data_IF_171101187402
#
_entry.id   IF_171101187402
#
_cell.length_a   1.000
_cell.length_b   1.000
_cell.length_c   1.000
_cell.angle_alpha   90.00
_cell.angle_beta   90.00
_cell.angle_gamma   90.00
#
_symmetry.space_group_name_H-M   'P 1'
#
loop_
_entity.id
_entity.type
_entity.pdbx_description
1 polymer ?
#
# COMPACT_ATOMS: atom_id res chain seq x y z
N UNK A 1 -124.82 30.57 -45.48
CA UNK A 1 -126.38 30.95 -45.24
C UNK A 1 -126.34 29.29 -44.73
N UNK A 2 -126.96 28.19 -43.80
CA UNK A 2 -127.07 28.55 -42.49
C UNK A 2 -127.33 27.65 -41.11
N UNK A 3 -127.10 28.04 -40.21
CA UNK A 3 -127.59 27.67 -39.51
C UNK A 3 -126.49 25.55 -38.51
N UNK A 4 -126.38 25.60 -37.66
CA UNK A 4 -126.86 25.27 -36.12
C UNK A 4 -128.09 25.03 -36.07
N UNK A 5 -128.85 24.05 -35.13
CA UNK A 5 -127.33 23.21 -33.74
C UNK A 5 -128.98 22.48 -33.58
N UNK A 6 -128.72 20.98 -32.64
CA UNK A 6 -127.80 21.29 -31.07
C UNK A 6 -127.21 19.53 -31.31
N UNK A 7 -127.27 19.08 -30.07
CA UNK A 7 -126.59 17.88 -28.99
C UNK A 7 -127.82 16.71 -29.79
N UNK A 8 -126.81 15.61 -29.64
CA UNK A 8 -127.35 14.43 -28.62
C UNK A 8 -126.14 13.36 -29.21
N UNK A 9 -125.38 12.40 -28.80
CA UNK A 9 -125.09 11.32 -27.98
C UNK A 9 -124.48 11.28 -26.78
N UNK A 10 -124.02 11.04 -25.62
CA UNK A 10 -123.41 11.01 -24.77
C UNK A 10 -123.07 9.37 -23.55
N UNK A 11 -122.54 8.68 -24.39
CA UNK A 11 -122.16 7.42 -24.16
C UNK A 11 -121.15 6.65 -24.44
N UNK A 12 -120.25 5.98 -23.55
CA UNK A 12 -119.15 4.91 -23.72
C UNK A 12 -117.66 5.98 -24.82
N UNK A 13 -116.82 6.28 -23.73
CA UNK A 13 -115.41 5.95 -24.10
C UNK A 13 -114.89 6.51 -22.69
N UNK A 14 -115.20 6.08 -21.14
CA UNK A 14 -114.25 6.32 -20.48
C UNK A 14 -113.94 5.25 -19.72
N UNK A 15 -112.83 4.51 -20.90
CA UNK A 15 -111.70 3.88 -20.36
C UNK A 15 -110.64 2.95 -21.36
N UNK A 16 -109.88 4.25 -21.49
CA UNK A 16 -108.31 4.10 -21.91
C UNK A 16 -107.26 5.62 -22.22
N UNK A 17 -106.75 5.83 -20.61
CA UNK A 17 -105.62 6.53 -21.10
C UNK A 17 -104.82 6.27 -19.37
N UNK A 18 -105.20 5.17 -18.82
CA UNK A 18 -104.28 5.06 -17.52
C UNK A 18 -103.35 3.66 -17.86
N UNK A 19 -101.53 4.14 -17.45
CA UNK A 19 -101.26 3.55 -17.78
C UNK A 19 -99.94 3.77 -19.05
N UNK A 20 -99.45 4.94 -19.10
CA UNK A 20 -98.15 5.13 -19.79
C UNK A 20 -96.71 5.97 -19.47
N UNK A 21 -96.93 5.80 -17.99
CA UNK A 21 -96.16 6.83 -17.27
C UNK A 21 -94.94 6.78 -16.31
N UNK A 22 -95.03 5.62 -15.62
CA UNK A 22 -94.05 5.30 -14.78
C UNK A 22 -92.79 4.43 -15.70
N UNK A 23 -93.07 3.48 -16.59
CA UNK A 23 -92.15 2.65 -17.12
C UNK A 23 -91.04 3.23 -17.56
N UNK A 24 -91.06 4.45 -18.21
CA UNK A 24 -89.99 5.25 -19.12
C UNK A 24 -88.94 6.50 -17.99
N UNK A 25 -90.21 6.81 -16.97
CA UNK A 25 -88.64 7.55 -16.07
C UNK A 25 -87.72 6.01 -15.09
N UNK A 26 -88.88 5.08 -14.78
CA UNK A 26 -88.12 4.38 -13.62
C UNK A 26 -86.69 3.42 -14.76
N UNK A 27 -86.98 2.98 -15.95
CA UNK A 27 -85.77 2.49 -17.02
C UNK A 27 -84.63 3.71 -17.23
N UNK A 28 -85.26 5.23 -17.05
CA UNK A 28 -84.24 6.18 -17.76
C UNK A 28 -83.03 6.64 -16.44
N UNK A 29 -84.32 6.28 -15.10
CA UNK A 29 -83.24 6.68 -13.51
C UNK A 29 -82.33 4.81 -13.50
N UNK A 30 -82.54 3.89 -13.98
CA UNK A 30 -81.75 2.46 -13.72
C UNK A 30 -80.85 2.71 -14.97
N UNK A 31 -81.05 2.83 -16.24
CA UNK A 31 -79.91 3.93 -17.13
C UNK A 31 -79.16 4.45 -16.52
N UNK A 32 -79.27 5.27 -16.01
CA UNK A 32 -78.54 6.86 -15.71
C UNK A 32 -77.99 6.08 -13.98
N UNK A 33 -78.34 4.76 -12.84
CA UNK A 33 -77.60 4.62 -11.92
C UNK A 33 -76.73 3.67 -12.48
N UNK A 34 -77.20 2.88 -13.52
CA UNK A 34 -76.27 2.04 -14.11
C UNK A 34 -75.13 2.38 -14.86
N UNK A 35 -75.30 3.83 -15.85
CA UNK A 35 -74.32 4.62 -16.21
C UNK A 35 -73.26 5.15 -15.48
N UNK A 36 -74.15 5.51 -14.25
CA UNK A 36 -73.03 6.31 -13.13
C UNK A 36 -72.02 5.17 -12.43
N UNK A 37 -72.49 3.76 -11.91
CA UNK A 37 -71.63 2.67 -11.66
C UNK A 37 -70.50 2.54 -12.17
N UNK A 38 -71.00 3.02 -13.58
CA UNK A 38 -69.70 2.59 -15.11
C UNK A 38 -68.80 3.39 -14.85
N UNK A 39 -68.87 4.87 -14.96
CA UNK A 39 -68.38 5.56 -14.82
C UNK A 39 -67.56 5.97 -13.27
N UNK A 40 -68.01 5.21 -12.08
CA UNK A 40 -67.26 4.92 -10.94
C UNK A 40 -66.39 3.93 -11.20
N UNK A 41 -66.96 2.86 -11.48
CA UNK A 41 -65.90 1.68 -11.94
C UNK A 41 -64.81 1.85 -13.01
N UNK A 42 -65.13 3.02 -13.38
CA UNK A 42 -64.15 2.87 -14.82
C UNK A 42 -63.19 4.19 -14.15
N UNK A 43 -63.57 4.95 -13.17
CA UNK A 43 -62.59 5.79 -12.52
C UNK A 43 -61.71 5.36 -11.75
N UNK A 44 -62.36 4.39 -10.78
CA UNK A 44 -61.72 3.46 -9.77
C UNK A 44 -60.43 2.49 -10.42
N UNK A 45 -60.77 1.93 -11.24
CA UNK A 45 -59.74 0.99 -12.20
C UNK A 45 -58.47 2.05 -12.86
N UNK A 46 -58.88 3.30 -13.35
CA UNK A 46 -57.91 4.03 -13.63
C UNK A 46 -56.49 4.85 -12.03
N UNK A 47 -57.45 5.28 -11.03
CA UNK A 47 -56.91 5.10 -10.51
C UNK A 47 -56.34 3.78 -9.55
N UNK A 48 -56.50 2.90 -9.47
CA UNK A 48 -55.78 1.49 -9.40
C UNK A 48 -54.34 1.49 -10.36
N UNK A 49 -55.06 1.67 -12.22
CA UNK A 49 -53.53 1.94 -12.67
C UNK A 49 -52.69 2.62 -12.40
N UNK A 50 -52.96 4.33 -12.11
CA UNK A 50 -51.98 5.10 -11.50
C UNK A 50 -51.13 4.68 -10.20
N UNK A 51 -51.91 4.27 -9.18
CA UNK A 51 -50.77 3.46 -7.96
C UNK A 51 -50.35 2.51 -8.23
N UNK A 52 -50.63 1.24 -9.02
CA UNK A 52 -50.08 0.36 -9.81
C UNK A 52 -49.04 0.80 -10.46
N UNK A 53 -49.08 1.66 -11.57
CA UNK A 53 -47.31 2.60 -12.04
C UNK A 53 -46.55 3.40 -11.29
N UNK A 54 -47.32 3.86 -9.83
CA UNK A 54 -46.44 4.22 -8.83
C UNK A 54 -45.65 3.60 -8.12
N UNK A 55 -46.41 2.33 -7.79
CA UNK A 55 -45.56 1.38 -6.92
C UNK A 55 -44.47 0.70 -7.82
N UNK A 56 -44.70 0.58 -9.17
CA UNK A 56 -43.83 0.19 -10.19
C UNK A 56 -42.50 0.95 -9.94
N UNK A 57 -42.56 2.24 -10.23
CA UNK A 57 -41.50 3.33 -10.48
C UNK A 57 -40.99 3.51 -9.45
N UNK A 58 -41.52 3.45 -7.55
CA UNK A 58 -40.99 2.93 -6.56
C UNK A 58 -39.93 1.68 -6.27
N UNK A 59 -40.56 0.70 -7.07
CA UNK A 59 -39.73 -0.66 -6.89
C UNK A 59 -39.02 -0.46 -7.37
N UNK A 60 -38.77 0.19 -8.70
CA UNK A 60 -37.68 -0.09 -9.77
C UNK A 60 -36.69 1.50 -8.95
N UNK A 61 -36.73 2.22 -8.59
CA UNK A 61 -35.64 3.21 -7.93
C UNK A 61 -35.33 2.37 -6.24
N UNK A 62 -36.05 1.84 -5.79
CA UNK A 62 -36.14 0.89 -5.02
C UNK A 62 -34.74 0.19 -5.17
N UNK A 63 -34.87 -0.33 -6.32
CA UNK A 63 -34.07 -2.04 -7.09
C UNK A 63 -32.54 -0.53 -7.16
N UNK A 64 -32.90 -0.15 -8.22
CA UNK A 64 -31.63 1.29 -8.22
C UNK A 64 -30.41 1.92 -6.82
N UNK A 65 -31.40 2.36 -6.17
CA UNK A 65 -30.21 2.44 -4.77
C UNK A 65 -30.14 1.37 -4.07
N UNK A 66 -30.36 0.11 -3.73
CA UNK A 66 -30.01 -0.99 -3.71
C UNK A 66 -28.90 -1.63 -4.37
N UNK A 67 -28.83 -0.92 -5.75
CA UNK A 67 -27.48 -1.91 -6.36
C UNK A 67 -26.72 -0.99 -6.64
N UNK A 68 -26.46 0.77 -5.87
CA UNK A 68 -25.99 1.49 -6.19
C UNK A 68 -25.13 1.30 -4.17
N UNK A 69 -25.98 1.23 -3.59
CA UNK A 69 -25.46 0.73 -2.07
C UNK A 69 -24.60 -0.34 -2.31
N UNK A 70 -24.98 -1.38 -2.72
CA UNK A 70 -24.52 -2.89 -2.37
C UNK A 70 -22.15 -2.21 -3.62
N UNK A 71 -22.62 -1.47 -4.59
CA UNK A 71 -22.06 -1.21 -5.09
C UNK A 71 -20.64 -0.30 -4.54
N UNK A 72 -21.28 0.35 -3.26
CA UNK A 72 -20.33 1.49 -3.06
C UNK A 72 -20.18 0.62 -1.60
N UNK A 73 -20.26 -0.10 -1.16
CA UNK A 73 -20.20 -1.10 -0.19
C UNK A 73 -19.05 -1.91 -0.25
N UNK A 74 -19.11 -2.87 -1.70
CA UNK A 74 -17.81 -3.41 -1.95
C UNK A 74 -16.82 -2.49 -2.14
N UNK A 75 -16.95 -1.64 -3.07
CA UNK A 75 -15.79 -0.41 -3.21
C UNK A 75 -15.32 0.18 -1.75
N UNK A 76 -15.97 0.22 -0.50
CA UNK A 76 -15.45 0.71 0.78
C UNK A 76 -14.55 -0.63 1.46
N UNK A 77 -15.22 -2.04 1.34
CA UNK A 77 -14.98 -3.39 1.86
C UNK A 77 -13.75 -3.48 0.89
N UNK A 78 -12.91 -3.27 -0.16
CA UNK A 78 -12.20 -3.41 -1.28
C UNK A 78 -10.74 -2.07 -0.60
N UNK A 79 -11.44 -1.13 -0.61
CA UNK A 79 -10.25 0.32 -0.55
C UNK A 79 -10.08 0.32 0.85
N UNK A 80 -10.95 0.14 1.80
CA UNK A 80 -10.39 0.71 3.47
C UNK A 80 -10.67 -1.01 4.08
N UNK A 81 -11.18 -1.83 3.80
CA UNK A 81 -10.68 -3.31 4.72
C UNK A 81 -9.61 -4.19 4.35
N UNK A 82 -9.57 -4.19 2.94
CA UNK A 82 -8.13 -5.03 2.61
C UNK A 82 -7.14 -4.44 1.98
N UNK A 83 -7.25 -2.86 2.05
CA UNK A 83 -5.97 -1.95 1.84
C UNK A 83 -5.01 -2.63 2.77
N UNK A 84 -3.60 -2.46 2.09
CA UNK A 84 -2.36 -2.56 2.39
C UNK A 84 -1.82 -2.25 3.68
N UNK A 85 -2.50 -1.46 4.20
CA UNK A 85 -2.23 -0.25 5.31
C UNK A 85 -3.06 -0.35 6.45
N UNK A 86 -2.80 -0.36 8.07
CA UNK A 86 -4.11 -0.37 8.78
C UNK A 86 -4.64 1.50 8.63
N UNK A 87 -5.49 1.48 8.56
CA UNK A 87 -6.54 2.60 8.99
C UNK A 87 -6.97 2.49 10.80
N UNK A 88 -7.17 3.76 11.52
CA UNK A 88 -7.00 3.65 12.45
C UNK A 88 -8.03 5.14 13.11
N UNK A 89 -8.97 5.33 13.41
CA UNK A 89 -9.47 6.83 13.68
C UNK A 89 -9.39 6.76 15.02
N UNK A 90 -8.58 7.98 15.88
CA UNK A 90 -8.50 7.69 17.26
C UNK A 90 -9.39 9.12 17.70
N UNK A 91 -10.03 9.67 18.95
CA UNK A 91 -10.03 10.28 19.21
C UNK A 91 -9.06 11.11 20.02
N UNK A 92 -9.36 12.92 20.48
CA UNK A 92 -8.19 13.49 21.08
C UNK A 92 -7.76 12.92 22.28
N UNK A 93 -8.10 11.97 23.00
CA UNK A 93 -7.77 11.19 24.09
C UNK A 93 -6.97 10.16 23.97
N UNK A 94 -7.11 9.86 22.50
CA UNK A 94 -6.10 8.65 21.74
C UNK A 94 -6.81 7.04 21.80
N UNK A 95 -8.34 7.40 22.06
CA UNK A 95 -9.20 5.77 21.87
C UNK A 95 -9.98 5.51 20.91
N UNK A 96 -9.31 4.50 20.30
CA UNK A 96 -9.85 3.93 19.17
C UNK A 96 -11.04 3.94 19.04
N UNK A 97 -11.72 4.73 17.80
CA UNK A 97 -13.17 5.05 17.37
C UNK A 97 -14.05 3.90 16.46
N UNK A 98 -12.70 3.91 15.52
CA UNK A 98 -13.01 3.01 14.80
C UNK A 98 -11.49 2.49 13.52
N UNK A 99 -11.87 1.09 12.96
CA UNK A 99 -10.70 0.42 12.24
C UNK A 99 -11.07 -0.40 11.43
N UNK A 100 -9.97 -0.62 10.26
CA UNK A 100 -10.47 -1.21 8.90
C UNK A 100 -9.84 -2.95 9.69
N UNK A 101 -10.19 -3.76 8.61
CA UNK A 101 -9.90 -5.52 9.19
C UNK A 101 -7.87 -5.54 9.18
N UNK A 102 -7.27 -4.81 8.21
CA UNK A 102 -5.83 -4.49 8.07
C UNK A 102 -5.07 -4.11 9.39
N UNK A 103 -5.66 -2.92 9.72
CA UNK A 103 -5.08 -2.56 11.29
C UNK A 103 -5.79 -3.89 12.51
N UNK A 104 -6.90 -3.82 12.38
CA UNK A 104 -7.37 -4.78 13.47
C UNK A 104 -6.69 -6.32 13.39
N UNK A 105 -6.27 -6.53 12.10
CA UNK A 105 -5.17 -7.84 11.77
C UNK A 105 -3.46 -7.79 12.28
N UNK A 106 -3.35 -6.49 12.01
CA UNK A 106 -2.06 -6.13 12.88
C UNK A 106 -1.83 -6.22 14.08
N UNK A 107 -3.11 -5.56 14.59
CA UNK A 107 -2.90 -5.08 16.17
C UNK A 107 -3.17 -6.57 17.00
N UNK A 108 -3.31 -7.81 16.32
CA UNK A 108 -4.29 -9.37 16.48
C UNK A 108 -5.41 -9.50 17.10
N UNK A 109 -6.48 -8.57 16.99
CA UNK A 109 -7.26 -8.47 18.12
C UNK A 109 -8.68 -7.70 16.49
N UNK A 110 -10.37 -8.53 17.18
CA UNK A 110 -11.18 -8.14 16.28
C UNK A 110 -11.39 -6.53 16.47
N UNK A 111 -12.47 -5.80 15.33
CA UNK A 111 -12.45 -4.40 15.23
C UNK A 111 -13.31 -3.92 16.77
N UNK A 112 -14.57 -4.97 16.70
CA UNK A 112 -15.35 -4.69 17.72
C UNK A 112 -14.33 -4.84 19.09
N UNK A 113 -13.34 -5.34 19.35
CA UNK A 113 -12.66 -5.69 20.54
C UNK A 113 -11.61 -4.50 20.97
N UNK A 114 -11.10 -3.78 19.50
CA UNK A 114 -10.32 -2.36 19.28
C UNK A 114 -11.40 -1.27 20.08
N UNK A 115 -12.28 -1.01 19.34
CA UNK A 115 -13.09 0.48 19.90
C UNK A 115 -13.03 0.66 21.03
N UNK A 116 -12.75 1.78 21.12
CA UNK A 116 -12.64 2.16 23.21
C UNK A 116 -11.37 1.57 23.53
N UNK A 117 -10.28 1.10 23.00
CA UNK A 117 -8.98 0.85 23.61
C UNK A 117 -8.24 1.79 23.85
N UNK A 118 -7.00 2.36 24.58
CA UNK A 118 -6.23 3.54 24.07
C UNK A 118 -5.71 2.42 23.16
N UNK A 119 -4.60 3.16 21.90
CA UNK A 119 -3.66 2.99 20.87
C UNK A 119 -2.50 3.08 21.29
N UNK A 120 -2.02 3.63 22.31
CA UNK A 120 -0.69 3.79 23.17
C UNK A 120 -1.05 2.01 23.80
N UNK A 121 -1.59 0.95 24.28
CA UNK A 121 -1.32 0.17 24.99
C UNK A 121 -0.38 -0.97 23.73
N UNK A 122 -0.81 -0.33 22.89
CA UNK A 122 0.06 -1.29 20.97
C UNK A 122 1.76 -0.59 21.06
N UNK A 123 1.84 0.49 21.79
CA UNK A 123 3.28 1.30 20.80
C UNK A 123 4.07 0.79 22.24
N UNK A 124 5.19 0.72 21.83
CA UNK A 124 6.10 -0.29 22.40
C UNK A 124 6.54 1.16 23.61
N UNK A 125 7.00 0.73 24.92
CA UNK A 125 7.39 1.66 26.00
C UNK A 125 8.21 2.98 25.86
N UNK A 126 9.33 2.43 25.30
CA UNK A 126 9.84 4.00 25.32
C UNK A 126 9.73 4.98 24.04
N UNK A 127 8.64 4.47 23.53
CA UNK A 127 8.16 5.07 21.66
C UNK A 127 6.88 5.96 21.79
N UNK A 128 6.26 5.59 23.82
CA UNK A 128 4.94 6.16 24.14
C UNK A 128 5.36 7.90 23.66
N UNK A 129 5.84 8.49 24.41
CA UNK A 129 6.80 9.49 24.53
C UNK A 129 6.53 10.52 23.10
N UNK A 130 7.05 9.83 22.05
CA UNK A 130 7.12 10.13 20.73
C UNK A 130 5.58 10.08 20.14
N UNK A 131 5.13 9.20 20.18
CA UNK A 131 3.73 9.06 20.28
C UNK A 131 2.45 10.17 20.58
N UNK A 132 2.77 10.58 21.78
CA UNK A 132 2.37 11.47 22.58
C UNK A 132 2.57 12.97 21.67
N UNK A 133 3.94 13.11 21.70
CA UNK A 133 4.15 14.58 21.25
C UNK A 133 3.83 14.42 19.87
N UNK A 134 4.08 13.45 18.97
CA UNK A 134 3.31 13.75 17.32
C UNK A 134 1.72 13.64 17.80
N UNK A 135 1.19 13.49 18.25
CA UNK A 135 -0.20 13.91 18.43
C UNK A 135 -0.18 14.75 18.54
N UNK A 136 0.11 15.11 20.20
CA UNK A 136 -0.38 16.64 20.50
C UNK A 136 0.18 17.83 19.43
N UNK A 137 1.12 17.58 18.81
CA UNK A 137 1.68 19.07 17.50
C UNK A 137 0.74 18.80 16.50
N UNK A 138 0.01 17.28 15.96
CA UNK A 138 -0.96 17.49 14.89
C UNK A 138 -2.31 17.74 15.27
N UNK A 139 -3.17 17.94 16.72
CA UNK A 139 -4.12 18.57 17.35
C UNK A 139 -3.66 20.33 17.54
N UNK A 140 -2.55 21.34 18.02
CA UNK A 140 -2.34 22.12 18.11
C UNK A 140 -1.98 22.99 16.75
N UNK A 141 -1.26 22.15 15.62
CA UNK A 141 -1.10 22.96 14.52
C UNK A 141 -2.21 22.47 13.24
N UNK A 142 -3.29 21.36 13.40
CA UNK A 142 -3.91 21.06 12.25
C UNK A 142 -2.58 20.11 10.79
N UNK A 143 -1.74 20.07 11.15
CA UNK A 143 -1.17 20.21 10.00
C UNK A 143 -0.27 18.08 9.79
N UNK A 144 -1.00 17.59 8.96
CA UNK A 144 -0.49 15.96 8.82
C UNK A 144 0.80 15.59 9.35
N UNK A 145 1.38 15.17 10.67
CA UNK A 145 2.20 14.52 11.19
C UNK A 145 2.46 12.90 10.53
N UNK A 146 3.74 12.42 10.83
CA UNK A 146 4.42 11.01 10.38
C UNK A 146 5.37 10.94 11.38
N UNK A 147 5.47 8.98 11.67
CA UNK A 147 6.64 8.89 13.00
C UNK A 147 6.54 7.71 12.44
N UNK A 148 7.64 6.95 13.22
CA UNK A 148 8.16 5.69 13.02
C UNK A 148 8.19 5.37 14.86
N UNK A 149 7.79 4.33 15.02
CA UNK A 149 7.84 3.54 16.22
C UNK A 149 7.57 2.39 15.96
N UNK A 150 7.92 1.56 17.31
CA UNK A 150 7.92 -0.11 17.47
C UNK A 150 6.39 -0.08 18.27
N UNK A 151 5.81 -1.36 17.46
CA UNK A 151 4.45 -1.50 18.15
C UNK A 151 4.20 -3.32 18.72
N UNK A 152 3.60 -3.40 19.59
CA UNK A 152 3.10 -5.04 19.67
C UNK A 152 1.52 -4.94 19.14
N UNK A 153 1.26 -6.54 18.98
CA UNK A 153 0.34 -7.29 18.63
C UNK A 153 0.09 -7.50 20.13
N UNK A 154 -1.56 -8.02 20.17
CA UNK A 154 -2.03 -8.41 21.35
C UNK A 154 -1.09 -9.74 21.92
N UNK A 155 -0.64 -10.35 20.95
CA UNK A 155 0.32 -11.61 21.12
C UNK A 155 1.83 -11.30 21.61
N UNK A 156 1.79 -9.86 21.53
CA UNK A 156 3.53 -9.74 22.31
C UNK A 156 4.15 -9.67 21.27
N UNK A 157 4.26 -10.11 19.72
CA UNK A 157 5.17 -9.82 18.56
C UNK A 157 5.59 -8.39 18.34
N UNK A 158 6.00 -7.80 18.25
CA UNK A 158 7.07 -6.43 18.05
C UNK A 158 7.37 -6.26 16.60
N UNK A 159 6.88 -5.28 16.31
CA UNK A 159 6.69 -5.37 14.76
C UNK A 159 7.54 -3.63 14.67
N UNK A 160 7.75 -2.88 13.49
CA UNK A 160 7.70 -1.86 13.27
C UNK A 160 6.87 -1.03 12.43
N UNK A 161 6.34 0.00 12.63
CA UNK A 161 5.04 0.65 12.18
C UNK A 161 5.72 2.23 11.93
N UNK A 162 5.13 2.47 10.49
CA UNK A 162 5.04 3.86 10.08
C UNK A 162 4.07 4.26 10.50
N UNK A 163 3.61 5.24 11.08
CA UNK A 163 2.36 5.99 11.64
C UNK A 163 2.65 7.58 10.44
N UNK A 164 1.14 7.94 9.88
CA UNK A 164 0.88 8.68 9.40
C UNK A 164 -0.50 9.85 9.83
N UNK A 165 -0.36 10.25 10.50
CA UNK A 165 -1.82 11.11 10.98
C UNK A 165 -2.01 12.40 10.49
N UNK A 166 -3.74 12.87 10.44
CA UNK A 166 -4.43 14.05 9.74
C UNK A 166 -5.33 14.61 10.75
N UNK A 167 -5.90 15.34 11.08
CA UNK A 167 -7.18 15.91 11.56
C UNK A 167 -7.81 15.45 10.92
N UNK A 168 -9.01 15.05 11.16
CA UNK A 168 -10.50 15.33 10.70
C UNK A 168 -11.17 15.62 11.60
N UNK A 169 -12.91 15.43 11.44
CA UNK A 169 -13.59 15.75 12.33
C UNK A 169 -14.67 13.88 11.88
N UNK A 170 -15.25 13.47 13.11
CA UNK A 170 -16.19 12.89 13.38
C UNK A 170 -17.79 13.38 12.58
N UNK A 171 -18.81 12.43 12.92
CA UNK A 171 -20.11 12.66 12.39
C UNK A 171 -21.18 13.60 13.20
N UNK A 172 -20.25 13.96 14.72
CA UNK A 172 -20.56 14.81 15.66
C UNK A 172 -19.73 16.28 15.29
N UNK A 173 -18.96 16.17 14.40
CA UNK A 173 -18.21 17.44 14.15
C UNK A 173 -17.05 17.13 15.43
N UNK A 174 -16.98 16.67 16.30
CA UNK A 174 -15.80 16.59 16.81
C UNK A 174 -14.18 16.20 16.28
N UNK A 175 -13.08 16.85 17.35
CA UNK A 175 -11.29 16.62 16.27
C UNK A 175 -11.38 15.18 16.44
N UNK A 176 -11.29 14.18 15.29
CA UNK A 176 -10.65 13.01 15.25
C UNK A 176 -8.90 12.76 14.88
N UNK A 177 -8.37 12.58 15.15
CA UNK A 177 -6.91 11.90 14.89
C UNK A 177 -7.22 10.92 13.70
N UNK A 178 -7.11 10.99 12.41
CA UNK A 178 -7.01 9.40 11.42
C UNK A 178 -5.64 8.92 11.32
N UNK A 179 -5.39 7.76 11.75
CA UNK A 179 -4.21 7.56 11.49
C UNK A 179 -4.23 6.36 10.27
N UNK A 180 -2.97 6.23 9.73
CA UNK A 180 -2.48 5.17 8.65
C UNK A 180 -1.55 4.60 9.39
N UNK A 181 -1.28 2.84 9.56
CA UNK A 181 -0.54 2.37 10.10
C UNK A 181 0.42 1.59 9.01
N UNK A 182 1.52 1.82 9.12
CA UNK A 182 2.55 0.97 7.67
C UNK A 182 2.73 -0.24 8.52
N UNK A 183 2.71 -1.50 8.09
CA UNK A 183 4.05 -2.46 8.96
C UNK A 183 5.48 -2.28 7.92
N UNK A 184 6.75 -1.69 8.60
CA UNK A 184 7.59 -1.98 8.17
C UNK A 184 8.81 -3.05 8.03
N UNK A 185 9.07 -3.67 9.29
CA UNK A 185 9.46 -4.63 9.35
C UNK A 185 10.41 -5.06 8.86
N UNK A 186 9.78 -6.10 7.73
CA UNK A 186 10.57 -6.46 6.80
C UNK A 186 11.32 -5.60 6.04
N UNK A 187 11.24 -4.15 5.61
CA UNK A 187 11.81 -3.77 5.31
C UNK A 187 13.15 -3.07 5.98
N UNK A 188 12.63 -3.22 7.58
CA UNK A 188 13.77 -2.60 8.40
C UNK A 188 14.74 -3.72 9.09
N UNK A 189 14.62 -4.56 8.85
CA UNK A 189 15.51 -6.30 9.12
C UNK A 189 16.21 -6.42 7.74
N UNK A 190 15.60 -5.86 6.48
CA UNK A 190 16.76 -5.86 5.30
C UNK A 190 17.69 -5.11 5.31
N UNK A 191 17.15 -3.96 5.74
CA UNK A 191 18.16 -2.65 6.11
C UNK A 191 19.37 -2.59 6.97
N UNK A 192 18.69 -3.38 8.08
CA UNK A 192 19.51 -3.52 9.41
C UNK A 192 20.57 -5.04 9.19
N UNK A 193 20.25 -6.16 7.92
CA UNK A 193 21.30 -7.33 7.78
C UNK A 193 22.04 -6.94 6.85
N UNK A 194 21.92 -5.95 5.72
CA UNK A 194 22.40 -5.30 4.83
C UNK A 194 23.76 -4.63 5.41
N UNK A 195 23.23 -3.89 6.39
CA UNK A 195 24.39 -3.27 7.82
C UNK A 195 25.17 -3.64 8.15
N UNK A 196 24.86 -5.19 8.78
CA UNK A 196 25.61 -6.37 9.68
C UNK A 196 26.47 -6.93 8.63
N UNK A 197 25.97 -7.27 7.14
CA UNK A 197 26.84 -7.65 6.37
C UNK A 197 27.96 -6.74 5.64
N UNK A 198 27.55 -5.55 5.79
CA UNK A 198 28.96 -4.16 5.50
C UNK A 198 29.46 -4.60 6.64
N UNK A 199 29.37 -4.41 7.54
CA UNK A 199 30.25 -4.49 8.89
C UNK A 199 30.86 -5.43 9.33
N UNK A 200 30.36 -6.21 8.87
CA UNK A 200 31.17 -8.00 8.86
C UNK A 200 31.96 -7.69 7.83
N UNK A 201 31.75 -7.42 6.91
CA UNK A 201 32.66 -7.52 5.27
C UNK A 201 33.42 -6.52 5.78
N UNK A 202 33.56 -5.32 6.11
CA UNK A 202 34.45 -3.98 6.58
C UNK A 202 35.76 -4.95 7.80
N UNK A 203 34.89 -5.20 8.91
CA UNK A 203 35.64 -6.13 9.54
C UNK A 203 36.87 -7.44 9.11
N UNK A 204 36.11 -7.85 8.59
CA UNK A 204 36.65 -9.04 7.47
C UNK A 204 38.24 -8.97 6.73
N UNK A 205 38.04 -7.85 5.90
CA UNK A 205 39.25 -7.07 5.19
C UNK A 205 40.02 -6.20 6.15
N UNK A 206 39.34 -5.51 7.09
CA UNK A 206 40.16 -4.92 8.26
C UNK A 206 41.07 -5.27 8.43
N UNK A 207 41.10 -6.99 8.83
CA UNK A 207 41.37 -8.02 9.52
C UNK A 207 41.95 -9.51 9.51
N UNK A 208 41.87 -9.41 8.09
CA UNK A 208 42.81 -10.69 6.61
C UNK A 208 44.08 -10.36 7.21
N UNK A 209 44.64 -11.42 7.52
CA UNK A 209 46.07 -11.44 7.23
C UNK A 209 46.67 -11.46 6.08
N UNK A 210 48.26 -10.93 5.56
CA UNK A 210 48.26 -10.60 4.35
C UNK A 210 47.39 -9.51 3.53
N UNK A 211 47.61 -8.80 2.28
CA UNK A 211 47.56 -7.74 1.58
C UNK A 211 45.68 -8.30 0.84
N UNK A 212 45.01 -7.54 0.84
CA UNK A 212 44.00 -7.66 -0.40
C UNK A 212 43.97 -6.43 -1.08
N UNK A 213 43.66 -6.23 -2.58
CA UNK A 213 43.01 -5.43 -3.43
C UNK A 213 42.08 -5.56 -4.44
N UNK A 214 41.30 -5.05 -5.02
CA UNK A 214 40.78 -4.78 -6.38
C UNK A 214 41.12 -3.92 -7.17
N UNK A 215 41.46 -4.21 -8.53
CA UNK A 215 41.30 -3.47 -9.79
C UNK A 215 40.45 -3.55 -10.68
N UNK A 216 40.51 -2.42 -11.61
CA UNK A 216 39.04 -2.74 -12.66
C UNK A 216 39.48 -3.12 -13.82
N UNK A 217 39.06 -3.66 -15.12
CA UNK A 217 40.03 -4.03 -15.76
C UNK A 217 39.02 -3.42 -17.21
N UNK A 218 40.02 -3.23 -18.30
CA UNK A 218 41.27 -3.52 -18.58
C UNK A 218 41.95 -2.75 -17.97
N UNK A 219 41.81 -1.17 -17.58
CA UNK A 219 42.94 -0.78 -17.10
C UNK A 219 43.61 -0.49 -15.78
N UNK A 220 43.20 -1.50 -14.87
CA UNK A 220 44.08 -2.51 -13.97
C UNK A 220 44.05 -1.00 -12.60
N UNK A 221 43.20 -0.74 -12.18
CA UNK A 221 42.93 0.99 -11.56
C UNK A 221 42.94 0.14 -10.26
N UNK A 222 43.47 0.66 -9.20
CA UNK A 222 43.00 0.21 -7.68
C UNK A 222 41.63 1.00 -7.02
N UNK A 223 40.53 -0.02 -6.96
CA UNK A 223 39.57 0.57 -6.89
C UNK A 223 38.74 0.26 -5.32
N UNK A 224 39.66 -0.98 -4.40
CA UNK A 224 39.46 -1.03 -3.36
C UNK A 224 41.16 -1.76 -2.41
N UNK A 225 41.35 -1.85 -1.09
CA UNK A 225 42.35 -2.63 -0.59
C UNK A 225 42.08 -2.80 1.12
N UNK A 226 42.60 -3.53 1.23
CA UNK A 226 42.42 -3.67 3.12
C UNK A 226 43.48 -2.39 3.48
N UNK A 227 43.22 -2.72 4.75
CA UNK A 227 44.04 -1.78 5.42
C UNK A 227 45.73 -2.09 6.01
N UNK A 228 45.80 -3.44 5.94
CA UNK A 228 47.04 -3.63 5.47
C UNK A 228 48.13 -3.66 4.32
N UNK A 229 47.01 -3.52 3.24
CA UNK A 229 47.70 -3.43 1.77
C UNK A 229 48.63 -1.51 2.02
N UNK A 230 47.13 -0.95 2.06
CA UNK A 230 48.24 0.12 2.61
C UNK A 230 49.37 0.59 3.71
N UNK A 231 49.19 0.05 4.86
CA UNK A 231 50.25 0.39 5.42
C UNK A 231 51.31 -0.53 5.51
N UNK A 232 51.37 -1.20 4.83
CA UNK A 232 52.86 -2.02 4.21
C UNK A 232 53.51 -1.24 3.06
N UNK A 233 52.45 -0.36 2.47
CA UNK A 233 53.10 -0.04 1.36
C UNK A 233 53.77 1.33 1.45
N UNK A 234 53.00 2.13 2.35
CA UNK A 234 53.32 3.36 3.36
C UNK A 234 52.83 4.06 2.42
N UNK A 235 51.67 4.19 1.87
CA UNK A 235 51.22 5.32 1.02
C UNK A 235 49.87 5.72 1.32
N UNK A 236 48.77 6.87 1.75
CA UNK A 236 47.35 7.10 2.30
C UNK A 236 46.78 6.76 1.15
N UNK A 237 45.19 6.56 1.72
CA UNK A 237 44.14 6.06 0.90
C UNK A 237 44.01 6.94 -0.50
N UNK A 238 43.64 8.00 -0.13
CA UNK A 238 43.55 8.77 -1.00
C UNK A 238 44.94 8.75 -2.51
N UNK A 239 46.31 8.42 -2.14
CA UNK A 239 47.50 8.56 -2.87
C UNK A 239 47.15 7.22 -3.92
N UNK A 240 46.40 6.04 -3.45
CA UNK A 240 46.24 4.82 -3.56
C UNK A 240 45.11 5.11 -4.82
N UNK A 241 43.86 5.19 -4.40
CA UNK A 241 42.99 5.21 -5.34
C UNK A 241 43.08 5.84 -6.62
N UNK A 242 42.83 4.36 -7.36
CA UNK A 242 42.60 4.86 -8.94
C UNK A 242 43.85 4.88 -9.64
N UNK A 243 45.51 4.45 -8.71
CA UNK A 243 46.24 4.17 -9.73
C UNK A 243 46.52 3.02 -10.07
N UNK A 244 47.50 2.91 -11.26
CA UNK A 244 47.91 1.64 -11.66
C UNK A 244 48.40 0.49 -10.76
N UNK A 245 47.70 -0.93 -10.97
CA UNK A 245 48.70 -1.53 -10.21
C UNK A 245 50.29 -1.98 -10.22
N UNK A 246 50.88 -1.63 -11.38
CA UNK A 246 52.24 -1.63 -12.04
C UNK A 246 52.56 -0.43 -11.35
N UNK A 247 52.32 0.78 -10.61
CA UNK A 247 53.17 1.33 -9.48
C UNK A 247 53.55 0.77 -8.31
N UNK A 248 53.27 -0.20 -8.51
CA UNK A 248 53.52 -1.09 -6.94
C UNK A 248 54.44 -2.00 -7.05
N UNK A 249 54.44 -2.54 -8.03
CA UNK A 249 55.23 -3.44 -8.31
C UNK A 249 56.69 -3.59 -8.83
N UNK A 250 57.98 -4.19 -8.86
CA UNK A 250 58.97 -3.89 -9.40
C UNK A 250 58.99 -3.67 -11.46
N UNK A 251 59.60 -3.24 -11.63
CA UNK A 251 59.72 -2.56 -13.24
C UNK A 251 59.96 -4.40 -14.36
N UNK A 252 60.25 -4.99 -13.36
CA UNK A 252 60.83 -6.36 -14.16
C UNK A 252 59.80 -7.64 -13.71
N UNK A 253 58.69 -7.35 -12.89
CA UNK A 253 57.87 -8.37 -12.53
C UNK A 253 56.40 -7.71 -13.35
N UNK A 254 56.97 -6.47 -14.32
CA UNK A 254 55.35 -6.32 -15.07
C UNK A 254 55.56 -7.08 -16.71
N UNK A 255 56.17 -7.83 -17.06
CA UNK A 255 55.62 -9.47 -17.64
C UNK A 255 54.98 -10.00 -16.73
N UNK A 256 55.30 -10.88 -15.48
CA UNK A 256 54.92 -11.60 -14.82
C UNK A 256 53.28 -11.41 -14.67
N UNK A 257 53.47 -10.10 -14.23
CA UNK A 257 51.95 -9.37 -13.68
C UNK A 257 50.61 -9.39 -14.81
N UNK A 258 51.40 -9.12 -16.16
CA UNK A 258 51.02 -9.30 -17.71
C UNK A 258 49.87 -10.66 -18.14
N UNK A 259 51.18 -11.49 -17.73
CA UNK A 259 51.11 -12.72 -18.37
C UNK A 259 49.83 -13.62 -16.84
N UNK A 260 49.80 -13.10 -15.76
CA UNK A 260 48.95 -13.37 -14.84
C UNK A 260 47.76 -13.00 -14.88
N UNK A 261 47.29 -11.85 -15.21
CA UNK A 261 46.09 -10.85 -16.09
C UNK A 261 45.32 -11.74 -17.05
N UNK A 262 46.14 -11.96 -17.79
CA UNK A 262 46.11 -12.86 -19.11
C UNK A 262 45.45 -14.15 -18.82
N UNK A 263 46.06 -15.12 -17.84
CA UNK A 263 45.89 -16.51 -17.62
C UNK A 263 44.48 -16.08 -16.33
N UNK A 264 44.50 -15.28 -15.53
CA UNK A 264 42.94 -14.98 -14.99
C UNK A 264 41.78 -14.66 -15.65
N UNK A 265 42.14 -14.03 -16.89
CA UNK A 265 41.33 -13.63 -17.86
C UNK A 265 40.61 -15.19 -18.83
N UNK A 266 41.34 -15.91 -18.70
CA UNK A 266 41.26 -17.21 -19.34
C UNK A 266 40.68 -18.54 -18.54
N UNK A 267 41.36 -18.29 -17.35
CA UNK A 267 40.79 -19.40 -16.32
C UNK A 267 40.37 -19.49 -15.44
N UNK A 268 39.95 -17.70 -14.93
CA UNK A 268 39.24 -17.44 -13.90
C UNK A 268 40.48 -17.27 -12.63
N UNK A 269 41.25 -18.06 -12.44
CA UNK A 269 41.81 -17.34 -11.41
C UNK A 269 43.56 -18.29 -11.68
N UNK A 270 44.49 -17.27 -11.37
CA UNK A 270 46.08 -17.73 -11.26
C UNK A 270 46.48 -17.18 -10.20
N UNK A 271 47.76 -17.95 -9.73
CA UNK A 271 48.58 -17.14 -8.54
C UNK A 271 50.68 -17.72 -9.21
N UNK A 272 50.51 -16.25 -8.29
CA UNK A 272 52.18 -15.96 -9.29
C UNK A 272 53.06 -15.77 -8.07
N UNK A 273 53.95 -15.74 -7.89
CA UNK A 273 55.21 -14.46 -6.90
C UNK A 273 55.93 -13.83 -7.38
N UNK A 274 55.41 -12.44 -6.89
CA UNK A 274 55.72 -10.71 -7.62
C UNK A 274 56.64 -10.02 -6.21
N UNK A 275 57.36 -9.49 -6.20
CA UNK A 275 57.87 -8.30 -4.96
C UNK A 275 57.33 -6.83 -5.26
N UNK A 276 56.80 -6.48 -4.53
CA UNK A 276 55.98 -5.72 -4.01
C UNK A 276 57.24 -4.06 -3.63
N UNK A 277 56.57 -3.13 -4.10
CA UNK A 277 58.07 -2.16 -3.80
C UNK A 277 56.52 -0.94 -2.59
N UNK A 278 57.47 -0.77 -1.80
CA UNK A 278 56.86 0.24 -0.40
C UNK A 278 57.53 1.78 -1.03
N UNK A 279 56.98 2.77 -0.57
CA UNK A 279 57.33 4.18 -0.72
C UNK A 279 58.51 4.43 -0.29
N UNK A 280 59.32 4.04 0.01
CA UNK A 280 61.07 4.07 0.98
C UNK A 280 61.44 2.90 0.42
N UNK A 281 61.29 2.72 -1.07
CA UNK A 281 62.05 1.74 -1.61
C UNK A 281 62.18 0.32 -1.20
N UNK A 282 61.53 -0.15 -0.17
CA UNK A 282 62.13 -1.43 -0.08
C UNK A 282 60.98 -2.82 -1.01
N UNK A 283 61.85 -3.55 -1.07
CA UNK A 283 60.83 -4.15 -2.26
C UNK A 283 60.63 -6.20 -0.64
N UNK A 284 59.67 -6.28 -1.13
CA UNK A 284 58.61 -7.05 -0.43
C UNK A 284 57.97 -8.36 -1.33
N UNK A 285 58.61 -10.01 -0.98
CA UNK A 285 58.30 -10.64 -2.06
C UNK A 285 57.30 -11.30 -1.30
N UNK A 286 56.10 -11.36 -2.20
CA UNK A 286 54.79 -11.94 -2.09
C UNK A 286 54.21 -13.14 -3.13
N UNK A 287 53.82 -13.95 -2.65
CA UNK A 287 52.96 -15.00 -3.13
C UNK A 287 51.41 -14.41 -3.31
N UNK A 288 51.14 -13.87 -4.90
CA UNK A 288 49.81 -13.20 -5.01
C UNK A 288 49.01 -14.32 -6.20
N UNK A 289 47.85 -14.32 -5.06
CA UNK A 289 46.30 -14.79 -5.93
C UNK A 289 45.49 -14.19 -6.73
N UNK A 290 45.54 -13.97 -7.91
CA UNK A 290 44.49 -13.13 -8.79
C UNK A 290 42.60 -14.49 -8.74
N UNK A 291 41.92 -13.46 -9.19
CA UNK A 291 40.59 -14.03 -9.51
C UNK A 291 39.94 -13.26 -9.97
N UNK A 292 39.28 -13.61 -11.03
CA UNK A 292 38.66 -12.60 -11.80
C UNK A 292 37.06 -13.01 -11.09
N UNK A 293 36.78 -11.66 -11.06
CA UNK A 293 35.54 -11.22 -10.74
C UNK A 293 34.49 -10.46 -11.17
N UNK A 294 33.18 -10.31 -11.23
CA UNK A 294 32.34 -9.66 -12.15
C UNK A 294 31.03 -9.12 -10.89
N UNK A 295 30.60 -7.31 -10.95
CA UNK A 295 29.99 -6.96 -10.18
C UNK A 295 29.86 -5.65 -11.02
N UNK A 296 28.64 -5.57 -11.08
CA UNK A 296 27.28 -4.96 -11.64
C UNK A 296 27.54 -4.68 -13.55
N UNK A 297 27.95 -5.85 -13.83
CA UNK A 297 28.21 -6.02 -15.39
C UNK A 297 29.57 -5.10 -15.83
N UNK A 298 30.70 -5.11 -14.78
CA UNK A 298 31.75 -4.91 -14.85
C UNK A 298 33.09 -6.04 -14.72
N UNK A 299 33.97 -6.31 -15.00
CA UNK A 299 35.01 -7.52 -14.74
C UNK A 299 35.96 -6.55 -14.13
N UNK A 300 36.57 -7.39 -12.37
CA UNK A 300 37.30 -6.45 -11.88
C UNK A 300 38.40 -7.95 -11.76
N UNK A 301 39.83 -7.41 -11.28
CA UNK A 301 40.60 -8.46 -10.55
C UNK A 301 40.72 -8.52 -9.17
N UNK A 302 40.33 -9.16 -8.67
CA UNK A 302 41.12 -9.34 -6.89
C UNK A 302 42.01 -10.24 -6.65
N UNK A 303 42.88 -9.69 -6.04
CA UNK A 303 44.17 -9.93 -5.81
C UNK A 303 44.51 -10.09 -4.29
N UNK A 304 44.78 -11.33 -3.54
CA UNK A 304 44.98 -11.32 -2.18
C UNK A 304 46.76 -11.70 -1.90
N UNK A 305 47.41 -11.36 -1.56
CA UNK A 305 48.97 -11.71 -1.55
C UNK A 305 49.43 -11.95 0.55
N UNK A 306 50.48 -13.31 0.48
CA UNK A 306 50.94 -13.12 1.37
C UNK A 306 52.86 -13.29 0.74
N UNK A 307 52.94 -12.82 2.56
CA UNK A 307 54.37 -12.04 2.38
C UNK A 307 55.08 -13.07 2.81
N UNK A 308 55.91 -13.46 1.66
CA UNK A 308 57.35 -14.97 1.93
C UNK A 308 59.04 -14.64 2.30
N UNK A 309 58.58 -13.38 2.92
CA UNK A 309 60.30 -13.18 3.58
C UNK A 309 60.62 -13.63 4.73
N UNK A 310 60.04 -14.53 5.62
CA UNK A 310 60.02 -15.29 6.28
C UNK A 310 60.05 -16.75 5.93
N UNK A 311 59.86 -17.50 4.92
CA UNK A 311 59.74 -18.62 4.43
C UNK A 311 61.04 -19.01 3.65
N UNK A 312 61.06 -17.94 2.98
CA UNK A 312 62.40 -18.15 1.88
C UNK A 312 64.04 -17.85 3.03
N UNK A 313 64.19 -17.67 4.10
CA UNK A 313 64.94 -17.87 4.75
C UNK A 313 65.43 -19.45 5.88
N UNK A 314 64.42 -20.71 5.42
CA UNK A 314 64.93 -21.99 5.94
C UNK A 314 65.28 -22.52 5.11
N UNK A 315 65.57 -22.19 4.22
CA UNK A 315 66.05 -23.16 3.21
C UNK A 315 67.62 -22.74 2.71
#
# INVERSE_FOLDING_TARGET
>A
MTGKDEKTDSASKTRRRAGNTPRKKAAADEDKSEAMSFEEARRTIHELRLHQIEIEMLNDELRRTQEKLDTARMHYFDLYDLAPVGYVSVSEKGLILETNLTAATMLGMTRVALVRKPLTRFVYKDDQDAYYLHRKELFKTGSPQTCELRMFNNDGVLFWAHLSAALARDEGGEPVCRLVIRDFTKRKHAEDELLREQQLSKKLLTHLPGIFFLCSHPALRLVRWNSNYAALLGFSPEEMKGRSLFEWHMPEDKATVLDAVEAVMKNGQHTFSSSLLTKNGRSIPFVISLVKMELAGQTFLAGAGIDITGINKAG
#
